data_IF_988529345812
#
_entry.id   IF_988529345812
#
_cell.length_a   1.000
_cell.length_b   1.000
_cell.length_c   1.000
_cell.angle_alpha   90.00
_cell.angle_beta   90.00
_cell.angle_gamma   90.00
#
_symmetry.space_group_name_H-M   'P 1'
#
loop_
_entity.id
_entity.type
_entity.pdbx_description
1 polymer ?
#
# COMPACT_ATOMS: atom_id res chain seq x y z
N UNK A 1 -25.11 -4.09 2.17
CA UNK A 1 -23.55 -4.29 1.32
C UNK A 1 -23.30 -5.52 1.32
N UNK A 2 -21.76 -5.84 1.08
CA UNK A 2 -20.59 -6.64 1.17
C UNK A 2 -18.94 -6.10 1.38
N UNK A 3 -19.32 -5.38 2.08
CA UNK A 3 -17.88 -4.66 2.77
C UNK A 3 -16.33 -5.35 2.67
N UNK A 4 -15.75 -4.79 2.47
CA UNK A 4 -14.28 -5.46 2.44
C UNK A 4 -13.67 -4.35 2.82
N UNK A 5 -12.42 -4.74 3.86
CA UNK A 5 -11.18 -4.35 4.29
C UNK A 5 -10.03 -4.51 3.70
N UNK A 6 -9.53 -3.48 2.82
CA UNK A 6 -8.04 -3.72 2.40
C UNK A 6 -6.87 -3.14 3.50
N UNK A 7 -5.79 -4.38 2.89
CA UNK A 7 -4.17 -3.92 3.62
C UNK A 7 -3.20 -3.95 3.12
N UNK A 8 -2.79 -2.96 2.55
CA UNK A 8 -1.55 -2.90 2.54
C UNK A 8 -0.21 -2.52 3.30
N UNK A 9 0.93 -3.77 2.67
CA UNK A 9 1.94 -3.63 3.75
C UNK A 9 3.71 -3.96 3.54
N UNK A 10 4.17 -2.77 3.26
CA UNK A 10 5.34 -2.37 2.80
C UNK A 10 5.42 -2.07 1.20
N UNK A 11 6.63 -1.51 0.54
CA UNK A 11 7.13 -0.67 -0.23
C UNK A 11 5.98 -1.28 -1.84
N UNK A 12 6.78 -2.20 -2.10
CA UNK A 12 6.35 -3.10 -3.29
C UNK A 12 4.70 -2.88 -3.33
N UNK A 13 4.41 -3.56 -2.21
CA UNK A 13 2.82 -4.30 -1.81
C UNK A 13 1.73 -2.34 -2.37
N UNK A 14 2.32 -1.24 -1.40
CA UNK A 14 2.19 0.02 -2.11
C UNK A 14 1.87 0.31 -3.02
N UNK A 15 3.00 0.19 -3.81
CA UNK A 15 3.06 0.77 -5.29
C UNK A 15 2.04 -0.29 -6.28
N UNK A 16 1.85 -1.60 -6.06
CA UNK A 16 1.07 -2.26 -6.32
C UNK A 16 -0.59 -2.03 -5.80
N UNK A 17 -0.62 -1.43 -4.87
CA UNK A 17 -1.75 -1.61 -4.49
C UNK A 17 -2.06 0.31 -4.65
N UNK A 18 -1.22 1.06 -4.90
CA UNK A 18 -1.63 2.31 -5.74
C UNK A 18 -2.18 1.96 -7.07
N UNK A 19 -1.80 1.23 -7.83
CA UNK A 19 -2.30 0.64 -9.26
C UNK A 19 -3.38 0.32 -9.21
N UNK A 20 -4.03 -0.61 -8.62
CA UNK A 20 -4.98 -1.13 -7.99
C UNK A 20 -6.34 -0.30 -8.13
N UNK A 21 -6.05 0.81 -6.75
CA UNK A 21 -6.86 2.12 -6.58
C UNK A 21 -6.88 2.91 -7.58
N UNK A 22 -6.31 3.08 -8.29
CA UNK A 22 -6.03 3.85 -9.53
C UNK A 22 -6.96 3.41 -10.85
N UNK A 23 -6.69 2.06 -10.68
CA UNK A 23 -7.81 1.34 -11.52
C UNK A 23 -9.31 1.47 -11.31
N UNK A 24 -9.25 1.62 -9.95
CA UNK A 24 -11.01 1.10 -9.32
C UNK A 24 -11.51 2.46 -9.46
N UNK A 25 -10.62 3.87 -9.13
CA UNK A 25 -11.39 4.96 -9.68
C UNK A 25 -11.76 5.24 -11.21
N UNK A 26 -11.39 4.77 -11.90
CA UNK A 26 -11.43 4.73 -13.49
C UNK A 26 -12.45 3.90 -13.49
N UNK A 27 -13.14 2.90 -12.70
CA UNK A 27 -14.28 2.66 -12.91
C UNK A 27 -15.72 3.16 -11.70
N UNK A 28 -15.37 4.11 -11.60
CA UNK A 28 -16.06 5.51 -11.23
C UNK A 28 -17.03 6.21 -11.88
N UNK A 29 -17.98 5.65 -12.58
CA UNK A 29 -18.24 6.43 -13.70
C UNK A 29 -19.86 6.75 -13.03
N UNK A 30 -19.66 8.45 -13.10
CA UNK A 30 -20.81 9.36 -12.72
C UNK A 30 -21.83 9.70 -13.06
N UNK A 31 -22.09 8.70 -14.21
CA UNK A 31 -23.19 9.06 -15.22
C UNK A 31 -23.29 7.76 -14.95
N UNK A 32 -25.51 8.49 -14.75
CA UNK A 32 -26.80 7.48 -14.34
C UNK A 32 -27.02 6.43 -15.14
N UNK A 33 -26.59 6.30 -16.24
CA UNK A 33 -27.16 5.78 -17.70
C UNK A 33 -26.33 4.36 -17.77
N UNK A 34 -25.12 3.57 -17.00
CA UNK A 34 -24.63 2.61 -17.24
C UNK A 34 -24.60 1.79 -16.66
N UNK A 35 -24.91 0.24 -16.56
CA UNK A 35 -25.13 -0.58 -15.80
C UNK A 35 -23.50 -0.59 -14.48
N UNK A 36 -23.54 -0.57 -13.80
CA UNK A 36 -22.12 -0.58 -12.65
C UNK A 36 -21.97 -2.35 -13.26
N UNK A 37 -20.16 -2.32 -13.65
CA UNK A 37 -19.85 -3.36 -13.67
C UNK A 37 -19.17 -4.08 -12.35
N UNK A 38 -18.95 -3.53 -11.64
CA UNK A 38 -18.48 -3.07 -9.99
C UNK A 38 -19.17 -2.09 -9.32
N UNK A 39 -19.59 -3.28 -8.03
CA UNK A 39 -20.32 -2.94 -7.04
C UNK A 39 -19.01 -1.83 -6.40
N UNK A 40 -18.86 -0.31 -6.16
CA UNK A 40 -17.87 0.41 -5.36
C UNK A 40 -17.98 0.38 -3.97
N UNK A 41 -19.57 -0.02 -3.53
CA UNK A 41 -19.59 0.41 -1.85
C UNK A 41 -18.99 -1.31 -1.45
N UNK A 42 -18.53 -1.79 -1.91
CA UNK A 42 -17.89 -2.88 -1.59
C UNK A 42 -16.44 -2.62 -0.89
N UNK A 43 -15.72 -1.61 -1.36
CA UNK A 43 -14.56 -1.39 -1.45
C UNK A 43 -14.06 -0.10 -1.37
N UNK A 44 -15.15 1.11 -1.78
CA UNK A 44 -15.26 2.73 -1.09
C UNK A 44 -16.45 2.85 -0.52
N UNK A 45 -16.03 4.13 0.77
CA UNK A 45 -16.82 4.67 1.58
C UNK A 45 -17.47 5.89 1.04
N UNK A 46 -18.27 6.52 1.22
CA UNK A 46 -18.44 7.92 0.91
C UNK A 46 -18.20 8.69 1.98
N UNK A 47 -17.25 9.70 2.01
CA UNK A 47 -17.15 10.73 3.19
C UNK A 47 -17.07 12.28 2.17
N UNK A 48 -16.90 13.36 3.11
CA UNK A 48 -17.01 14.32 2.65
C UNK A 48 -15.63 15.36 2.88
N UNK A 49 -15.51 16.39 2.02
CA UNK A 49 -14.49 16.98 2.02
C UNK A 49 -14.92 18.34 3.02
N UNK A 50 -13.89 18.85 3.44
CA UNK A 50 -14.16 20.31 4.14
C UNK A 50 -15.23 21.31 2.92
N UNK A 51 -15.10 20.92 2.35
CA UNK A 51 -16.40 21.51 1.38
C UNK A 51 -17.20 21.42 1.14
N UNK A 52 -17.81 20.17 2.08
CA UNK A 52 -18.99 19.22 1.83
C UNK A 52 -19.42 18.71 0.36
N UNK A 53 -17.91 18.48 -0.50
CA UNK A 53 -18.37 17.65 -1.78
C UNK A 53 -18.14 16.13 -1.26
N UNK A 54 -18.99 15.30 -2.48
CA UNK A 54 -18.50 14.06 -1.98
C UNK A 54 -17.20 13.48 -2.53
N UNK A 55 -16.70 12.66 -1.68
CA UNK A 55 -15.31 11.90 -1.75
C UNK A 55 -15.83 10.89 -1.41
N UNK A 56 -14.94 9.75 -2.60
CA UNK A 56 -14.96 8.51 -2.26
C UNK A 56 -13.42 7.94 -1.80
N UNK A 57 -13.58 7.17 -0.27
CA UNK A 57 -12.19 6.81 -0.04
C UNK A 57 -12.29 5.55 -0.21
N UNK A 58 -10.99 4.84 -0.09
CA UNK A 58 -11.03 3.33 -0.14
C UNK A 58 -11.23 2.82 1.36
N UNK A 59 -11.91 1.88 1.63
CA UNK A 59 -11.71 0.59 3.29
C UNK A 59 -10.32 0.25 3.38
N UNK A 60 -9.11 1.27 3.29
CA UNK A 60 -8.05 0.70 3.40
C UNK A 60 -6.91 0.77 4.72
N UNK A 61 -6.03 0.31 4.73
CA UNK A 61 -5.21 0.36 5.87
C UNK A 61 -3.84 -0.06 5.35
N UNK A 62 -3.14 1.04 5.49
CA UNK A 62 -1.60 1.56 4.43
C UNK A 62 -0.71 1.63 4.80
N UNK A 63 0.48 0.37 5.64
CA UNK A 63 1.27 0.51 6.24
C UNK A 63 2.41 0.42 5.66
N UNK A 64 3.48 1.22 6.20
CA UNK A 64 5.09 2.02 5.78
C UNK A 64 6.15 2.53 6.33
N UNK A 65 7.12 2.63 5.60
CA UNK A 65 8.01 3.07 6.66
C UNK A 65 7.60 4.93 6.07
N UNK A 66 8.18 5.87 7.60
CA UNK A 66 7.33 7.24 7.44
C UNK A 66 8.29 7.61 6.09
N UNK A 67 9.53 7.61 5.43
CA UNK A 67 10.00 8.05 4.59
C UNK A 67 9.82 7.82 3.50
N UNK A 68 8.93 6.38 3.35
CA UNK A 68 7.88 5.88 2.02
C UNK A 68 6.87 6.57 1.73
N UNK A 69 6.13 7.47 2.28
CA UNK A 69 5.23 7.98 2.31
C UNK A 69 4.95 9.11 1.42
N UNK A 70 6.01 9.36 1.08
CA UNK A 70 6.54 11.16 0.42
C UNK A 70 5.75 11.92 0.78
N UNK A 71 4.88 12.79 -0.29
CA UNK A 71 4.33 13.71 0.03
C UNK A 71 2.88 13.77 0.86
N UNK A 72 2.49 12.48 0.54
CA UNK A 72 0.98 12.01 1.24
C UNK A 72 1.59 11.94 3.27
N UNK A 73 2.77 11.94 3.51
CA UNK A 73 3.12 12.23 5.06
C UNK A 73 3.23 12.92 5.46
N UNK A 74 2.77 14.15 4.13
CA UNK A 74 2.36 15.64 4.81
C UNK A 74 0.88 16.02 5.14
N UNK A 75 0.44 15.79 3.66
CA UNK A 75 -1.30 16.21 3.26
C UNK A 75 -1.87 14.98 3.83
N UNK A 76 -2.46 15.17 4.67
CA UNK A 76 -3.53 14.76 5.03
C UNK A 76 -4.72 15.65 4.11
N UNK A 77 -4.72 15.35 3.24
CA UNK A 77 -5.80 16.59 2.23
C UNK A 77 -6.78 16.90 2.51
N UNK A 78 -7.84 15.53 2.79
CA UNK A 78 -8.95 15.94 3.46
C UNK A 78 -9.69 16.46 4.20
N UNK A 79 -8.43 16.72 5.41
CA UNK A 79 -8.63 17.45 6.75
C UNK A 79 -7.75 18.15 7.29
N UNK A 80 -6.76 18.70 6.22
CA UNK A 80 -5.94 19.83 6.21
C UNK A 80 -4.93 19.75 7.64
N UNK A 81 -3.85 20.42 7.51
CA UNK A 81 -2.96 20.57 8.59
C UNK A 81 -3.74 21.40 9.30
N UNK A 82 -4.15 21.06 10.14
CA UNK A 82 -3.77 22.29 11.72
C UNK A 82 -2.43 21.45 12.10
N UNK A 83 -0.80 22.45 11.19
CA UNK A 83 -0.20 22.58 11.81
C UNK A 83 -0.48 22.81 13.72
N UNK A 84 -0.05 21.55 14.14
CA UNK A 84 -0.19 21.49 15.90
C UNK A 84 1.43 22.60 15.54
N UNK A 85 0.61 23.29 15.92
CA UNK A 85 1.81 24.18 17.33
C UNK A 85 1.74 23.67 18.18
N UNK A 86 2.91 22.56 18.03
CA UNK A 86 3.01 21.90 19.86
C UNK A 86 3.42 23.07 20.88
N UNK A 87 2.75 23.38 21.99
CA UNK A 87 3.56 24.41 22.59
C UNK A 87 4.68 24.02 22.98
N UNK A 88 5.90 24.81 22.69
CA UNK A 88 7.03 24.52 23.53
C UNK A 88 7.38 24.06 24.71
N UNK A 89 6.98 23.11 25.03
CA UNK A 89 7.04 22.63 26.25
C UNK A 89 8.43 23.06 27.28
N UNK A 90 9.49 23.76 26.67
CA UNK A 90 10.60 23.84 27.25
C UNK A 90 11.09 25.23 26.89
N UNK A 91 11.58 25.31 28.13
CA UNK A 91 12.25 27.25 28.10
C UNK A 91 13.48 27.45 28.01
N UNK A 92 13.98 26.67 26.93
CA UNK A 92 15.29 26.99 26.73
C UNK A 92 15.35 26.96 24.82
N UNK A 93 16.64 27.50 24.31
CA UNK A 93 17.39 27.66 22.99
C UNK A 93 17.50 26.52 22.56
N UNK A 94 15.47 25.98 21.77
CA UNK A 94 15.92 24.91 20.50
C UNK A 94 16.19 25.22 19.36
N UNK A 95 17.60 24.97 18.70
CA UNK A 95 17.45 25.17 17.32
C UNK A 95 16.60 23.95 16.56
N UNK A 96 15.33 24.43 16.07
CA UNK A 96 14.27 23.48 15.32
C UNK A 96 15.10 23.14 13.68
N UNK A 97 15.67 22.25 13.91
CA UNK A 97 16.09 21.81 12.80
C UNK A 97 15.20 20.64 11.52
N UNK A 98 14.39 21.65 10.84
CA UNK A 98 13.35 21.14 10.01
C UNK A 98 13.87 20.44 8.96
N UNK A 99 13.91 19.18 8.77
CA UNK A 99 14.01 18.85 7.14
C UNK A 99 13.57 19.46 6.24
N UNK A 100 13.83 19.53 4.96
CA UNK A 100 13.43 20.28 3.64
C UNK A 100 11.88 19.36 3.11
N UNK A 101 11.22 20.48 2.76
CA UNK A 101 10.05 19.71 2.59
C UNK A 101 10.24 18.40 1.02
N UNK A 102 9.38 17.55 1.11
CA UNK A 102 9.43 16.70 -0.09
C UNK A 102 8.62 17.66 -1.25
N UNK A 103 8.98 18.25 -2.24
CA UNK A 103 8.43 18.96 -3.40
C UNK A 103 7.53 17.86 -4.19
N UNK A 104 5.83 18.11 -4.16
CA UNK A 104 5.23 17.65 -5.17
C UNK A 104 5.32 17.33 -6.53
N UNK A 105 5.22 15.83 -6.78
CA UNK A 105 5.41 15.18 -7.84
C UNK A 105 4.80 16.10 -9.23
N UNK A 106 4.93 16.17 -10.31
CA UNK A 106 4.90 17.30 -11.34
C UNK A 106 3.50 16.33 -11.66
N UNK A 107 3.22 15.25 -11.65
CA UNK A 107 1.94 14.65 -11.73
C UNK A 107 0.77 14.83 -10.92
N UNK A 108 1.07 14.92 -9.58
CA UNK A 108 -0.18 15.60 -8.56
C UNK A 108 -0.32 17.23 -8.70
N UNK A 109 1.06 18.00 -9.13
CA UNK A 109 -0.10 19.39 -9.47
C UNK A 109 -1.10 19.22 -10.57
N UNK A 110 -0.55 18.51 -11.96
CA UNK A 110 -1.42 18.42 -13.03
C UNK A 110 -2.68 17.82 -12.55
N UNK A 111 -2.52 16.94 -11.88
CA UNK A 111 -3.94 16.21 -11.27
C UNK A 111 -4.92 17.14 -10.46
N UNK A 112 -4.41 18.29 -9.05
CA UNK A 112 -5.03 19.30 -8.96
C UNK A 112 -5.45 20.05 -9.93
N UNK A 113 -4.95 20.67 -10.89
CA UNK A 113 -4.89 21.61 -11.75
C UNK A 113 -6.29 20.87 -12.38
N UNK A 114 -6.68 19.88 -12.80
CA UNK A 114 -8.06 19.80 -13.37
C UNK A 114 -7.83 19.26 -15.20
N UNK A 115 -6.46 19.33 -15.50
CA UNK A 115 -6.55 19.15 -17.09
C UNK A 115 -6.26 17.82 -17.63
N UNK A 116 -7.70 18.02 -18.07
CA UNK A 116 -7.87 16.25 -18.35
C UNK A 116 -7.10 15.61 -19.60
N UNK A 117 -6.34 16.14 -19.85
CA UNK A 117 -5.09 15.61 -20.63
C UNK A 117 -4.05 14.36 -20.15
N UNK A 118 -4.36 13.79 -19.23
CA UNK A 118 -3.63 12.86 -18.52
C UNK A 118 -3.69 11.85 -19.22
N UNK A 119 -3.63 11.65 -19.99
CA UNK A 119 -3.84 10.16 -21.46
C UNK A 119 -2.80 10.46 -22.14
N UNK A 120 -1.75 11.15 -22.27
CA UNK A 120 -0.57 10.91 -22.57
C UNK A 120 0.89 11.98 -22.36
N UNK A 121 1.40 11.36 -20.96
CA UNK A 121 2.66 11.56 -20.92
C UNK A 121 3.54 10.73 -20.47
N UNK A 122 4.25 9.23 -21.67
CA UNK A 122 5.55 9.20 -21.55
C UNK A 122 6.65 9.26 -20.50
N UNK A 123 6.09 10.51 -19.63
CA UNK A 123 7.45 11.74 -19.33
C UNK A 123 7.14 11.44 -17.79
N UNK A 124 5.72 11.04 -17.02
CA UNK A 124 5.37 10.57 -15.86
C UNK A 124 6.15 9.41 -15.04
N UNK A 125 6.85 8.70 -16.05
CA UNK A 125 7.74 7.56 -15.54
C UNK A 125 9.01 7.39 -14.87
N UNK A 126 9.82 9.05 -15.49
CA UNK A 126 11.01 8.67 -15.39
C UNK A 126 11.72 9.29 -13.91
N UNK A 127 10.18 9.88 -13.38
CA UNK A 127 11.14 10.46 -11.52
C UNK A 127 10.07 10.11 -10.52
N UNK A 128 8.94 8.92 -10.50
CA UNK A 128 8.94 8.43 -9.68
C UNK A 128 9.34 7.83 -8.43
N UNK A 129 9.59 8.67 -7.10
CA UNK A 129 10.22 8.20 -5.84
C UNK A 129 9.66 7.29 -4.79
N UNK A 130 8.33 7.90 -4.65
CA UNK A 130 7.27 7.01 -4.02
C UNK A 130 5.99 6.73 -4.21
N UNK A 131 5.60 5.76 -3.42
CA UNK A 131 3.62 5.05 -4.21
C UNK A 131 2.90 6.03 -4.14
N UNK A 132 2.76 7.19 -3.76
CA UNK A 132 2.27 8.27 -3.24
C UNK A 132 1.89 9.18 -4.38
N UNK A 133 3.17 9.10 -5.88
CA UNK A 133 3.40 9.84 -6.64
C UNK A 133 2.82 9.84 -7.36
N UNK A 134 1.85 8.94 -7.95
CA UNK A 134 1.23 8.62 -8.83
C UNK A 134 -0.52 8.22 -8.07
N UNK A 135 -0.42 8.75 -6.84
CA UNK A 135 -1.94 7.86 -6.64
C UNK A 135 -3.32 9.08 -6.86
N UNK A 136 -4.08 8.74 -7.12
CA UNK A 136 -5.18 9.49 -7.54
C UNK A 136 -6.49 9.17 -6.74
N UNK A 137 -6.30 8.49 -6.03
CA UNK A 137 -7.37 8.17 -4.98
C UNK A 137 -7.30 9.39 -3.83
N UNK A 138 -7.81 9.76 -2.83
CA UNK A 138 -7.86 10.19 -1.35
C UNK A 138 -7.94 8.81 -0.51
N UNK A 139 -6.91 8.73 0.24
CA UNK A 139 -6.88 8.18 1.42
C UNK A 139 -7.88 8.79 2.34
N UNK A 140 -8.80 8.56 3.85
CA UNK A 140 -8.52 8.93 4.98
C UNK A 140 -7.82 8.72 5.46
N UNK A 141 -7.83 9.77 6.81
CA UNK A 141 -6.35 9.98 7.41
C UNK A 141 -5.91 8.45 8.45
N UNK A 142 -6.69 7.97 8.60
CA UNK A 142 -7.01 6.06 9.49
C UNK A 142 -6.47 5.24 8.53
N UNK A 143 -6.61 5.24 7.06
CA UNK A 143 -5.68 4.63 6.29
C UNK A 143 -4.26 4.78 6.67
N UNK A 144 -3.79 5.67 6.69
CA UNK A 144 -2.36 5.56 6.74
C UNK A 144 -1.70 5.21 8.08
N UNK A 145 -0.65 4.03 8.03
CA UNK A 145 -0.41 3.93 9.31
C UNK A 145 1.33 3.77 8.98
N UNK A 146 1.71 4.98 9.44
CA UNK A 146 2.78 4.97 9.85
C UNK A 146 4.11 4.63 10.61
N UNK A 147 4.78 3.38 10.35
CA UNK A 147 6.16 2.69 11.43
C UNK A 147 7.23 3.70 11.09
N UNK A 148 8.10 3.63 12.20
CA UNK A 148 9.47 4.52 12.22
C UNK A 148 10.39 4.07 11.22
N UNK A 149 11.15 4.86 10.63
CA UNK A 149 12.12 4.06 9.43
C UNK A 149 13.39 3.63 10.87
N UNK A 150 13.59 2.70 9.17
CA UNK A 150 15.05 1.38 10.51
C UNK A 150 16.22 2.21 9.71
N UNK A 151 17.40 2.53 10.38
CA UNK A 151 18.20 2.61 10.05
C UNK A 151 18.95 2.00 8.63
N UNK A 152 20.05 2.47 8.10
CA UNK A 152 20.46 1.49 6.44
C UNK A 152 21.27 0.32 7.24
N UNK A 153 22.20 0.72 8.39
CA UNK A 153 23.05 -0.34 8.93
C UNK A 153 22.37 -1.40 9.51
N UNK A 154 20.90 -0.97 9.99
CA UNK A 154 20.51 -2.20 10.92
C UNK A 154 20.32 -3.46 9.81
N UNK A 155 20.40 -3.24 8.21
CA UNK A 155 20.02 -4.52 7.50
C UNK A 155 18.80 -5.47 8.10
N UNK A 156 17.47 -4.83 8.10
CA UNK A 156 16.08 -5.51 8.62
C UNK A 156 15.39 -6.28 7.78
N UNK A 157 15.84 -6.30 6.53
CA UNK A 157 15.20 -6.75 5.20
C UNK A 157 15.55 -8.15 5.54
N UNK A 158 14.32 -9.23 5.60
CA UNK A 158 14.86 -10.38 6.32
C UNK A 158 15.26 -10.58 7.40
N UNK A 159 14.69 -9.73 8.49
CA UNK A 159 14.97 -10.76 9.64
C UNK A 159 13.31 -10.36 10.60
N UNK A 160 13.37 -11.61 10.30
CA UNK A 160 11.61 -12.10 10.93
C UNK A 160 11.12 -11.37 12.17
N UNK A 161 12.06 -11.74 13.51
CA UNK A 161 12.13 -11.21 14.85
C UNK A 161 12.40 -9.84 14.81
N UNK A 162 12.60 -9.02 14.56
CA UNK A 162 12.36 -7.35 14.22
C UNK A 162 11.13 -6.81 13.94
N UNK A 163 10.64 -7.98 12.53
CA UNK A 163 9.31 -7.06 12.17
C UNK A 163 7.99 -7.54 13.03
N UNK A 164 8.49 -8.97 13.71
CA UNK A 164 7.10 -9.26 15.40
C UNK A 164 7.48 -8.09 16.09
N UNK A 165 8.57 -7.54 16.32
CA UNK A 165 8.54 -6.66 17.65
C UNK A 165 8.46 -4.88 17.33
N UNK A 166 8.64 -4.82 15.69
CA UNK A 166 7.92 -3.66 15.21
C UNK A 166 6.25 -3.89 15.52
N UNK A 167 5.33 -4.93 15.00
CA UNK A 167 4.23 -5.06 15.36
C UNK A 167 3.74 -4.77 16.60
N UNK A 168 4.59 -5.59 17.64
CA UNK A 168 4.39 -5.16 18.52
C UNK A 168 4.49 -4.00 19.43
N UNK A 169 4.97 -3.30 19.17
CA UNK A 169 5.86 -1.78 19.40
C UNK A 169 4.69 -0.81 18.90
N UNK A 170 4.43 -0.99 17.63
CA UNK A 170 3.58 -0.12 16.51
C UNK A 170 1.96 -0.75 17.02
N UNK A 171 1.61 -1.66 17.68
CA UNK A 171 -0.01 -1.82 18.59
C UNK A 171 0.44 -1.03 19.63
N UNK A 172 1.04 -1.04 20.79
CA UNK A 172 1.12 -0.31 21.75
C UNK A 172 0.86 1.08 21.69
N UNK A 173 2.01 1.49 20.81
CA UNK A 173 1.88 3.05 20.30
C UNK A 173 0.30 3.66 20.04
N UNK A 174 -0.18 2.94 18.57
CA UNK A 174 -1.60 3.07 18.51
C UNK A 174 -2.43 2.94 18.42
N UNK A 175 -2.81 1.33 19.10
CA UNK A 175 -3.91 0.73 19.12
C UNK A 175 -4.76 0.62 18.14
N UNK A 176 -3.64 -0.04 16.94
CA UNK A 176 -4.73 0.50 15.03
C UNK A 176 -5.82 -0.68 15.77
N UNK A 177 -5.72 -1.91 16.18
CA UNK A 177 -7.20 -2.76 16.65
C UNK A 177 -8.38 -1.90 16.57
N UNK A 178 -8.17 -1.36 17.99
CA UNK A 178 -9.31 -0.35 18.74
C UNK A 178 -9.46 0.72 17.96
N UNK A 179 -8.45 1.62 17.08
CA UNK A 179 -8.88 2.59 16.51
C UNK A 179 -9.17 2.49 15.09
N UNK A 180 -8.58 2.67 14.28
CA UNK A 180 -8.44 3.03 12.67
C UNK A 180 -9.22 1.36 12.30
N UNK A 181 -8.79 0.19 12.74
CA UNK A 181 -9.49 -0.61 11.77
C UNK A 181 -10.86 -1.10 12.64
N UNK A 182 -11.36 -0.83 14.18
CA UNK A 182 -12.52 -1.52 14.49
C UNK A 182 -13.39 0.00 13.78
N UNK A 183 -12.85 1.47 13.92
CA UNK A 183 -13.82 2.27 13.14
C UNK A 183 -14.03 1.68 11.73
N UNK A 184 -13.65 1.03 11.00
CA UNK A 184 -13.88 1.00 9.49
C UNK A 184 -14.62 -0.12 9.54
N UNK A 185 -14.13 -0.97 10.22
CA UNK A 185 -15.38 -2.48 10.88
C UNK A 185 -16.96 -2.11 11.04
N UNK A 186 -17.29 -0.81 11.95
CA UNK A 186 -17.82 -0.43 12.46
C UNK A 186 -18.94 0.44 11.33
N UNK A 187 -18.23 1.07 10.59
CA UNK A 187 -18.59 1.73 9.13
C UNK A 187 -18.89 0.91 7.94
N UNK A 188 -19.14 -0.95 8.40
CA UNK A 188 -19.52 -1.32 7.50
C UNK A 188 -21.19 -2.30 8.06
N UNK A 189 -21.99 -2.13 7.01
CA UNK A 189 -23.04 -2.97 7.70
C UNK A 189 -22.98 -4.40 7.08
N UNK A 190 -22.43 -4.78 6.42
CA UNK A 190 -21.95 -6.31 6.30
C UNK A 190 -20.64 -6.57 6.08
N UNK A 191 -20.18 -6.44 6.90
CA UNK A 191 -18.29 -6.72 6.64
C UNK A 191 -17.97 -8.53 6.35
N UNK A 192 -17.91 -8.80 5.33
CA UNK A 192 -17.37 -9.86 4.79
C UNK A 192 -16.24 -10.58 4.62
N UNK A 193 -15.19 -9.80 5.02
CA UNK A 193 -13.50 -10.10 5.43
C UNK A 193 -12.48 -9.21 4.78
N UNK A 194 -11.30 -9.38 4.65
CA UNK A 194 -9.79 -8.71 4.72
C UNK A 194 -9.35 -9.72 3.10
N UNK A 195 -8.56 -8.49 2.50
CA UNK A 195 -7.95 -8.71 1.31
C UNK A 195 -6.20 -8.20 1.80
N UNK A 196 -5.69 -8.66 1.72
CA UNK A 196 -4.20 -8.31 2.01
C UNK A 196 -3.10 -8.11 1.25
N UNK A 197 -2.26 -7.40 1.03
CA UNK A 197 -1.23 -7.43 -0.20
C UNK A 197 -0.14 -7.10 0.69
N UNK A 198 0.90 -7.88 0.96
CA UNK A 198 2.37 -7.66 1.65
C UNK A 198 3.56 -7.79 1.08
N UNK A 199 4.11 -7.72 1.30
CA UNK A 199 5.85 -7.63 1.23
C UNK A 199 6.36 -8.78 2.06
N UNK A 200 6.93 -10.00 1.38
CA UNK A 200 7.01 -10.75 2.61
C UNK A 200 8.80 -10.50 3.34
N UNK A 201 9.86 -10.20 2.40
CA UNK A 201 11.04 -9.83 2.35
C UNK A 201 10.75 -8.23 3.82
N UNK A 202 9.86 -7.84 3.79
CA UNK A 202 10.05 -6.25 4.87
C UNK A 202 9.03 -6.48 5.91
N UNK A 203 7.87 -6.86 5.63
CA UNK A 203 6.74 -6.50 6.05
C UNK A 203 6.31 -8.08 6.52
N UNK A 204 6.68 -9.59 6.00
CA UNK A 204 6.15 -10.40 6.45
C UNK A 204 5.69 -10.69 8.15
N UNK A 205 6.48 -10.65 8.83
CA UNK A 205 6.61 -10.77 10.29
C UNK A 205 5.28 -9.96 10.54
N UNK A 206 5.36 -8.69 10.22
CA UNK A 206 4.56 -7.42 10.85
C UNK A 206 3.11 -8.16 9.87
N UNK A 207 3.09 -8.27 9.00
CA UNK A 207 1.93 -9.03 8.46
C UNK A 207 1.15 -9.83 9.13
N UNK A 208 2.12 -10.79 9.36
CA UNK A 208 2.04 -12.21 10.68
C UNK A 208 1.21 -11.87 11.83
N UNK A 209 2.15 -10.95 12.69
CA UNK A 209 1.39 -10.55 13.75
C UNK A 209 0.27 -9.87 13.61
N UNK A 210 -0.05 -9.03 12.63
CA UNK A 210 -1.16 -8.30 12.96
C UNK A 210 -2.52 -9.07 12.25
N UNK A 211 -2.07 -10.20 11.22
CA UNK A 211 -3.03 -11.15 10.85
C UNK A 211 -3.93 -11.71 12.15
N UNK A 212 -2.46 -12.35 12.98
CA UNK A 212 -2.94 -13.29 14.27
C UNK A 212 -3.50 -12.53 15.28
N UNK A 213 -3.27 -11.45 15.71
CA UNK A 213 -4.09 -10.44 16.51
C UNK A 213 -5.75 -9.99 15.91
N UNK A 214 -5.41 -10.07 14.35
CA UNK A 214 -7.05 -9.57 14.03
C UNK A 214 -7.77 -11.05 14.41
N UNK A 215 -7.44 -11.95 13.93
CA UNK A 215 -7.72 -13.58 13.91
C UNK A 215 -8.42 -14.18 15.60
N UNK A 216 -7.85 -13.52 16.18
CA UNK A 216 -8.06 -13.67 17.90
C UNK A 216 -9.11 -12.80 18.28
N UNK A 217 -9.34 -11.89 17.56
CA UNK A 217 -10.93 -10.55 17.60
C UNK A 217 -11.77 -10.98 17.17
N UNK A 218 -11.44 -11.53 15.77
CA UNK A 218 -12.41 -11.83 14.39
C UNK A 218 -12.16 -12.80 13.62
N UNK A 219 -12.26 -14.07 14.64
CA UNK A 219 -11.65 -15.69 14.17
C UNK A 219 -12.69 -15.95 13.05
N UNK A 220 -14.12 -15.34 12.61
CA UNK A 220 -15.00 -15.55 11.51
C UNK A 220 -14.55 -14.69 10.12
N UNK A 221 -13.90 -13.64 10.30
CA UNK A 221 -13.80 -13.47 9.41
C UNK A 221 -12.68 -13.80 8.56
N UNK A 222 -13.13 -14.31 7.39
CA UNK A 222 -12.15 -14.42 6.05
C UNK A 222 -11.27 -13.75 5.73
N UNK A 223 -10.09 -14.52 5.43
CA UNK A 223 -8.73 -13.20 4.92
C UNK A 223 -8.42 -13.73 3.65
N UNK A 224 -8.43 -13.06 2.72
CA UNK A 224 -7.31 -13.59 1.56
C UNK A 224 -6.31 -12.87 1.53
N UNK A 225 -4.64 -13.73 1.06
CA UNK A 225 -3.80 -12.92 1.19
C UNK A 225 -3.17 -12.88 -0.27
N UNK A 226 -2.21 -12.52 -0.45
CA UNK A 226 -1.45 -11.55 -2.01
C UNK A 226 -0.13 -11.46 -1.64
N UNK A 227 0.75 -12.48 -0.53
CA UNK A 227 2.11 -12.16 -0.15
C UNK A 227 3.09 -12.36 -1.66
N UNK A 228 3.68 -10.65 -1.78
CA UNK A 228 4.41 -10.68 -2.60
C UNK A 228 6.05 -11.10 -1.78
N UNK A 229 6.56 -12.44 -2.83
CA UNK A 229 7.43 -13.22 -2.18
C UNK A 229 8.69 -12.48 -2.67
N UNK A 230 9.94 -12.49 -2.00
CA UNK A 230 10.98 -12.37 -1.77
C UNK A 230 11.64 -12.51 -3.22
N UNK A 231 12.46 -11.44 -4.19
CA UNK A 231 13.16 -11.85 -5.44
C UNK A 231 14.72 -12.87 -5.28
N UNK A 232 14.33 -13.79 -4.72
CA UNK A 232 15.06 -14.89 -4.26
C UNK A 232 14.43 -16.21 -4.40
N UNK A 233 14.97 -17.07 -5.65
CA UNK A 233 14.50 -18.07 -5.92
C UNK A 233 15.28 -19.39 -5.22
N UNK A 234 14.49 -20.06 -4.36
CA UNK A 234 15.30 -21.58 -3.71
C UNK A 234 15.52 -22.36 -4.74
N UNK A 235 17.11 -22.03 -4.91
CA UNK A 235 18.09 -22.93 -6.08
C UNK A 235 18.91 -22.21 -6.79
N UNK A 236 18.62 -21.06 -6.53
CA UNK A 236 19.60 -19.79 -7.53
C UNK A 236 20.73 -19.62 -7.13
N UNK A 237 21.56 -19.06 -7.47
CA UNK A 237 22.79 -18.73 -7.61
C UNK A 237 23.59 -17.95 -5.96
N UNK A 238 22.51 -17.70 -6.10
CA UNK A 238 22.27 -16.51 -4.85
C UNK A 238 21.84 -17.07 -3.44
N UNK A 239 22.20 -18.27 -2.97
CA UNK A 239 21.88 -18.92 -1.71
C UNK A 239 23.25 -18.50 -0.92
N UNK A 240 24.21 -18.47 -1.22
CA UNK A 240 25.79 -18.19 -0.22
C UNK A 240 25.30 -16.66 0.07
N UNK A 241 24.99 -15.98 0.08
CA UNK A 241 24.31 -14.72 0.48
C UNK A 241 23.47 -14.83 2.26
N UNK A 242 24.31 -14.85 2.94
CA UNK A 242 23.20 -14.66 4.75
C UNK A 242 21.50 -13.58 4.26
N UNK A 243 21.97 -12.65 3.71
CA UNK A 243 20.69 -11.90 3.60
C UNK A 243 19.76 -12.90 2.57
N UNK A 244 20.07 -13.43 1.42
CA UNK A 244 19.00 -13.98 0.38
C UNK A 244 18.59 -15.36 1.30
N UNK A 245 19.04 -15.71 2.15
CA UNK A 245 18.92 -16.75 3.14
C UNK A 245 17.76 -16.47 3.69
N UNK A 246 17.63 -15.40 4.81
CA UNK A 246 16.91 -14.94 5.49
C UNK A 246 15.65 -14.70 4.85
N UNK A 247 15.88 -13.80 3.59
CA UNK A 247 14.46 -13.64 2.83
C UNK A 247 13.68 -15.15 2.29
N UNK A 248 14.42 -15.86 2.10
CA UNK A 248 13.82 -17.36 1.59
C UNK A 248 13.17 -18.07 3.19
N UNK A 249 13.77 -17.76 4.24
CA UNK A 249 13.18 -18.26 5.31
C UNK A 249 12.02 -17.21 5.86
N UNK A 250 12.05 -16.09 5.37
CA UNK A 250 10.77 -15.18 5.77
C UNK A 250 9.53 -15.91 4.73
N UNK A 251 10.18 -15.99 3.87
CA UNK A 251 8.99 -16.65 2.72
C UNK A 251 8.03 -17.90 3.32
N UNK A 252 9.11 -18.54 3.98
CA UNK A 252 8.43 -20.06 4.07
C UNK A 252 8.04 -19.78 5.60
N UNK A 253 8.17 -19.13 6.71
CA UNK A 253 7.80 -18.89 7.54
C UNK A 253 6.74 -17.80 7.51
N UNK A 254 6.05 -17.35 6.17
CA UNK A 254 5.13 -16.23 5.96
C UNK A 254 4.24 -17.54 5.90
N UNK A 255 4.51 -17.96 4.56
CA UNK A 255 3.30 -19.43 4.46
C UNK A 255 2.87 -20.16 4.59
N UNK A 256 3.60 -20.09 5.52
CA UNK A 256 3.59 -21.67 6.83
C UNK A 256 2.73 -21.14 8.13
N UNK A 257 2.64 -19.74 8.27
CA UNK A 257 1.76 -19.11 9.46
C UNK A 257 0.59 -18.70 8.74
N UNK A 258 0.56 -18.68 7.49
CA UNK A 258 -0.82 -18.36 6.63
C UNK A 258 -1.65 -19.71 6.69
N UNK A 259 -1.40 -20.21 6.60
CA UNK A 259 -2.56 -21.80 6.97
C UNK A 259 -3.31 -21.89 8.19
N UNK A 260 -3.14 -20.87 9.08
CA UNK A 260 -3.96 -20.73 9.97
C UNK A 260 -4.72 -19.57 10.30
N UNK A 261 -4.20 -18.36 9.61
CA UNK A 261 -4.66 -17.42 9.68
C UNK A 261 -5.59 -16.86 8.29
N UNK A 262 -5.58 -17.41 7.22
CA UNK A 262 -6.31 -17.16 5.71
C UNK A 262 -7.29 -18.13 4.92
N UNK A 263 -8.15 -17.93 4.84
CA UNK A 263 -8.90 -18.72 3.92
C UNK A 263 -8.25 -19.04 2.61
N UNK A 264 -7.20 -18.14 2.19
CA UNK A 264 -7.05 -18.30 0.47
C UNK A 264 -5.80 -17.37 0.78
N UNK A 265 -4.14 -18.03 0.31
CA UNK A 265 -3.12 -17.62 0.37
C UNK A 265 -2.54 -17.64 -1.57
N UNK A 266 -2.95 -16.60 -1.64
CA UNK A 266 -2.05 -16.73 -3.27
C UNK A 266 -0.75 -15.85 -3.46
N UNK A 267 0.94 -16.87 -3.32
CA UNK A 267 1.81 -16.25 -3.35
C UNK A 267 2.21 -15.79 -4.37
N UNK A 268 2.93 -14.28 -4.84
CA UNK A 268 3.18 -13.77 -6.33
C UNK A 268 4.09 -14.25 -5.95
N UNK A 269 4.92 -14.86 -7.08
CA UNK A 269 6.69 -14.18 -7.40
C UNK A 269 7.03 -13.41 -7.84
N UNK A 270 8.32 -12.90 -6.94
CA UNK A 270 9.03 -11.72 -7.77
C UNK A 270 9.23 -11.62 -9.30
N UNK A 271 8.76 -10.70 -10.24
CA UNK A 271 8.85 -11.19 -11.73
C UNK A 271 10.00 -10.90 -11.97
N UNK A 272 11.44 -10.72 -11.63
CA UNK A 272 12.63 -11.47 -11.48
C UNK A 272 13.09 -12.71 -11.74
N UNK A 273 12.32 -13.40 -11.28
CA UNK A 273 12.12 -15.05 -11.07
C UNK A 273 11.29 -15.30 -12.38
N UNK A 274 10.44 -14.81 -12.90
CA UNK A 274 9.68 -15.01 -14.28
C UNK A 274 10.45 -15.62 -15.81
N UNK A 275 10.44 -17.13 -15.82
CA UNK A 275 10.92 -17.50 -16.99
C UNK A 275 10.45 -16.47 -18.31
N UNK A 276 11.44 -15.52 -19.30
CA UNK A 276 11.25 -14.87 -19.99
C UNK A 276 9.27 -15.40 -20.94
N UNK A 277 8.27 -14.61 -20.22
CA UNK A 277 7.32 -14.75 -20.69
C UNK A 277 7.35 -14.26 -22.30
N UNK A 278 6.30 -15.26 -23.55
CA UNK A 278 6.49 -14.65 -25.04
C UNK A 278 6.31 -13.50 -24.79
N UNK A 279 5.43 -12.74 -24.17
CA UNK A 279 4.97 -11.50 -24.13
C UNK A 279 6.33 -9.96 -23.61
N UNK A 280 7.09 -11.07 -23.10
CA UNK A 280 8.32 -9.63 -22.59
C UNK A 280 8.60 -9.18 -23.87
N UNK A 281 8.79 -9.70 -25.12
CA UNK A 281 8.88 -8.65 -26.04
C UNK A 281 7.66 -7.48 -26.76
N UNK A 282 6.63 -8.14 -26.27
CA UNK A 282 5.51 -7.04 -26.69
C UNK A 282 5.81 -5.83 -25.62
N UNK A 283 6.09 -6.02 -24.34
CA UNK A 283 6.05 -4.98 -23.33
C UNK A 283 7.51 -4.73 -22.95
N UNK A 284 7.86 -3.68 -23.20
CA UNK A 284 9.10 -3.03 -23.18
C UNK A 284 9.04 -2.93 -21.64
N UNK A 285 9.77 -3.95 -21.12
CA UNK A 285 9.50 -4.11 -19.17
C UNK A 285 11.36 -3.70 -19.29
N UNK A 286 11.43 -2.69 -18.77
CA UNK A 286 12.64 -2.16 -18.28
C UNK A 286 12.42 -2.68 -16.95
N UNK A 287 13.30 -3.69 -16.63
CA UNK A 287 13.50 -4.53 -15.57
C UNK A 287 13.95 -3.71 -14.02
N UNK A 288 14.51 -2.54 -14.21
CA UNK A 288 14.84 -1.57 -13.50
C UNK A 288 13.81 -0.52 -12.73
N UNK A 289 12.77 -0.66 -13.87
CA UNK A 289 11.64 0.03 -13.12
C UNK A 289 9.82 -0.51 -12.98
N UNK A 290 10.47 -1.75 -11.97
CA UNK A 290 8.86 -2.56 -11.25
C UNK A 290 8.39 -1.76 -11.14
N UNK A 291 7.92 -0.52 -10.10
CA UNK A 291 7.56 0.18 -9.53
C UNK A 291 6.58 0.83 -10.31
N UNK A 292 7.23 1.19 -12.08
CA UNK A 292 6.55 2.13 -12.69
C UNK A 292 6.05 1.66 -13.85
N UNK A 293 5.88 0.33 -14.55
CA UNK A 293 5.12 -0.09 -15.23
C UNK A 293 3.74 0.20 -15.88
N UNK A 294 3.37 0.82 -16.73
CA UNK A 294 1.80 1.39 -16.29
C UNK A 294 1.19 0.59 -16.48
N UNK A 295 0.16 1.03 -16.31
CA UNK A 295 -1.50 -0.13 -16.12
C UNK A 295 -2.41 0.54 -17.54
N UNK A 296 -1.45 1.41 -18.37
CA UNK A 296 -1.86 1.79 -19.76
C UNK A 296 -1.36 0.69 -20.78
N UNK A 297 -0.59 -0.25 -20.61
CA UNK A 297 0.03 -1.38 -21.27
C UNK A 297 -0.93 -2.11 -21.66
N UNK A 298 -1.47 -2.60 -20.90
CA UNK A 298 -2.41 -3.31 -20.24
C UNK A 298 -4.07 -2.76 -21.03
N UNK A 299 -4.46 -1.73 -21.04
CA UNK A 299 -5.94 -1.41 -21.69
C UNK A 299 -5.78 -0.84 -23.19
N UNK A 300 -4.68 -0.30 -23.60
CA UNK A 300 -4.43 -0.35 -24.82
C UNK A 300 -4.68 -1.93 -25.88
N UNK A 301 -5.28 -2.19 -25.62
CA UNK A 301 -5.56 -3.79 -26.81
C UNK A 301 -6.19 -2.76 -27.91
N UNK A 302 -5.77 -2.98 -29.13
CA UNK A 302 -5.69 -2.86 -30.08
C UNK A 302 -7.74 -2.87 -30.39
N UNK A 303 -8.30 -1.67 -30.02
CA UNK A 303 -9.44 -1.15 -31.49
C UNK A 303 -8.80 -0.73 -32.73
N UNK A 304 -8.06 -1.93 -33.68
CA UNK A 304 -7.83 -1.83 -34.74
C UNK A 304 -7.12 -2.87 -35.24
N UNK A 305 -7.42 -3.54 -35.92
CA UNK A 305 -7.32 -4.92 -36.87
C UNK A 305 -8.26 -5.41 -36.76
#
# INVERSE_FOLDING_TARGET
>A
MREILYIQAGPLANFAGTHFWNTQEQYLTYSESESFSVEHDVSFREGSDKKGNSIYCPRLLVFDRKSQFGTLARNGVLYGDDDDELPNAWDGSSVELRQEAIPDHPYQTKLLEGESGIGESASITQDVKFWSDFNRVYYHPRSIQMLPDISDWQGAEGDWIHGLNSFTHFAEETDVMETSMRLFLEECDAFQGMQVINDTATFGSFTHSLLSTFHDELSKAPSIVFPLLANVVPRGKHIDEPSSTRKILNDALFLRGQNDLSLTTVPIQSPLSWNEPPWKNILSLTVCLYFISSSTAILSRNEGQ
#
